data_IF_239122559408
#
_entry.id   IF_239122559408
#
_cell.length_a   1.000
_cell.length_b   1.000
_cell.length_c   1.000
_cell.angle_alpha   90.00
_cell.angle_beta   90.00
_cell.angle_gamma   90.00
#
_symmetry.space_group_name_H-M   'P 1'
#
loop_
_entity.id
_entity.type
_entity.pdbx_description
1 polymer ?
#
# COMPACT_ATOMS: atom_id res chain seq x y z
N UNK A 1 -12.31 19.43 -11.92
CA UNK A 1 -11.30 18.98 -11.13
C UNK A 1 -11.02 19.50 -9.76
N UNK A 2 -11.63 20.40 -9.30
CA UNK A 2 -11.83 20.35 -7.82
C UNK A 2 -12.53 19.69 -7.41
N UNK A 3 -13.58 19.22 -7.47
CA UNK A 3 -14.22 18.07 -7.18
C UNK A 3 -13.68 16.49 -7.02
N UNK A 4 -12.85 16.26 -8.38
CA UNK A 4 -12.43 15.11 -8.47
C UNK A 4 -10.98 15.07 -7.24
N UNK A 5 -10.42 15.92 -7.22
CA UNK A 5 -9.40 16.16 -6.19
C UNK A 5 -9.77 15.94 -5.11
N UNK A 6 -11.01 16.67 -4.26
CA UNK A 6 -11.36 16.51 -3.00
C UNK A 6 -11.87 14.99 -3.17
N UNK A 7 -12.22 13.91 -4.13
CA UNK A 7 -12.60 12.82 -4.14
C UNK A 7 -11.52 11.78 -3.83
N UNK A 8 -10.78 12.35 -4.72
CA UNK A 8 -9.44 11.05 -3.99
C UNK A 8 -8.49 11.26 -2.70
N UNK A 9 -8.58 12.82 -2.74
CA UNK A 9 -8.37 13.13 -0.76
C UNK A 9 -9.20 12.00 -0.37
N UNK A 10 -10.64 12.10 -0.05
CA UNK A 10 -11.39 11.56 0.84
C UNK A 10 -10.90 9.97 0.78
N UNK A 11 -10.53 9.59 -0.74
CA UNK A 11 -10.26 8.47 -0.93
C UNK A 11 -9.29 7.37 -0.16
N UNK A 12 -7.98 8.89 0.09
CA UNK A 12 -6.98 8.46 0.43
C UNK A 12 -6.63 8.45 1.81
N UNK A 13 -7.70 9.14 2.42
CA UNK A 13 -8.34 9.81 4.44
C UNK A 13 -8.84 7.79 4.51
N UNK A 14 -9.69 7.30 3.86
CA UNK A 14 -10.35 6.29 4.14
C UNK A 14 -9.41 5.16 3.87
N UNK A 15 -8.60 5.15 3.01
CA UNK A 15 -7.62 4.22 2.82
C UNK A 15 -6.57 4.24 3.88
N UNK A 16 -6.28 5.38 4.70
CA UNK A 16 -5.35 5.19 5.84
C UNK A 16 -6.13 4.52 7.51
N UNK A 17 -7.24 4.75 7.25
CA UNK A 17 -8.02 4.43 8.37
C UNK A 17 -8.65 3.11 8.57
N UNK A 18 -8.65 2.43 7.26
CA UNK A 18 -8.57 1.01 7.01
C UNK A 18 -7.60 0.49 7.36
N UNK A 19 -6.29 0.72 6.94
CA UNK A 19 -4.63 0.49 7.70
C UNK A 19 -4.45 0.20 9.27
N UNK A 20 -5.39 1.38 10.06
CA UNK A 20 -5.22 1.01 11.27
C UNK A 20 -6.43 0.14 11.92
N UNK A 21 -7.19 -0.17 10.71
CA UNK A 21 -8.35 -0.90 11.30
C UNK A 21 -8.06 -2.61 11.36
N UNK A 22 -7.21 -2.68 10.34
CA UNK A 22 -6.24 -4.45 9.54
C UNK A 22 -5.29 -4.54 10.13
N UNK A 23 -4.85 -3.54 11.11
CA UNK A 23 -3.02 -4.10 11.67
C UNK A 23 -2.89 -5.35 11.77
N UNK A 24 -3.96 -6.24 12.06
CA UNK A 24 -3.85 -7.33 12.83
C UNK A 24 -3.10 -8.61 11.33
N UNK A 25 -4.01 -8.35 10.58
CA UNK A 25 -3.35 -9.38 9.18
C UNK A 25 -2.74 -8.91 8.65
N UNK A 26 -1.38 -9.04 8.45
CA UNK A 26 -0.65 -8.41 7.33
C UNK A 26 -0.77 -8.08 5.46
N UNK A 27 -1.66 -9.20 4.74
CA UNK A 27 -2.12 -9.29 4.02
C UNK A 27 -3.24 -8.14 3.54
N UNK A 28 -3.77 -7.77 4.62
CA UNK A 28 -5.04 -7.11 4.49
C UNK A 28 -4.54 -5.43 4.20
N UNK A 29 -3.28 -5.45 5.28
CA UNK A 29 -2.35 -4.43 5.06
C UNK A 29 -1.63 -4.05 3.88
N UNK A 30 -1.37 -5.16 3.22
CA UNK A 30 -0.89 -4.72 2.50
C UNK A 30 -1.93 -4.68 0.83
N UNK A 31 -2.93 -5.08 0.71
CA UNK A 31 -4.40 -4.19 0.08
C UNK A 31 -4.26 -3.31 0.01
N UNK A 32 -4.12 -2.51 1.44
CA UNK A 32 -4.93 -1.05 1.60
C UNK A 32 -3.47 -0.32 1.24
N UNK A 33 -2.11 -0.80 1.27
CA UNK A 33 -0.91 0.18 0.84
C UNK A 33 -1.31 0.18 -0.36
N UNK A 34 -1.30 -0.92 -0.92
CA UNK A 34 -1.99 -0.90 -3.01
C UNK A 34 -3.10 -0.20 -2.85
N UNK A 35 -3.83 0.13 -2.27
CA UNK A 35 -5.15 1.27 -2.73
C UNK A 35 -4.36 2.50 -2.60
N UNK A 36 -3.83 2.94 -1.44
CA UNK A 36 -2.70 3.97 -1.26
C UNK A 36 -2.15 4.61 -2.68
N UNK A 37 -1.06 3.45 -3.14
CA UNK A 37 -0.04 3.59 -4.04
C UNK A 37 -0.83 4.07 -5.42
N UNK A 38 -2.06 3.63 -5.70
CA UNK A 38 -3.50 3.90 -6.67
C UNK A 38 -3.63 5.30 -6.54
N UNK A 39 -4.50 5.80 -5.46
CA UNK A 39 -4.89 7.01 -5.25
C UNK A 39 -3.93 8.15 -5.31
N UNK A 40 -2.41 7.78 -4.91
CA UNK A 40 -1.25 8.77 -5.25
C UNK A 40 -0.80 8.76 -6.48
N UNK A 41 -1.51 7.27 -7.23
CA UNK A 41 -0.80 8.02 -8.45
C UNK A 41 -1.46 8.59 -9.42
N UNK A 42 -2.88 8.26 -9.19
CA UNK A 42 -4.15 9.23 -10.17
C UNK A 42 -3.75 10.40 -9.50
N UNK A 43 -3.62 11.39 -8.81
CA UNK A 43 -2.94 12.39 -8.02
C UNK A 43 -2.30 12.88 -8.87
N UNK A 44 -0.62 12.01 -8.82
CA UNK A 44 0.54 12.60 -9.43
C UNK A 44 0.39 12.87 -11.05
N UNK A 45 -0.97 11.84 -11.79
CA UNK A 45 -1.28 11.82 -13.28
C UNK A 45 -1.86 13.11 -14.02
N UNK A 46 -2.78 13.64 -12.44
CA UNK A 46 -3.55 14.86 -12.52
C UNK A 46 -2.74 15.88 -12.49
N UNK A 47 -1.32 16.19 -11.80
CA UNK A 47 -0.50 17.55 -11.86
C UNK A 47 0.10 17.48 -12.82
N UNK A 48 0.67 16.60 -12.80
CA UNK A 48 1.97 16.27 -14.14
C UNK A 48 0.91 16.29 -15.37
N UNK A 49 0.97 17.02 -16.38
CA UNK A 49 0.92 17.16 -17.78
C UNK A 49 1.51 17.62 -18.97
N UNK A 50 2.92 16.67 -18.75
CA UNK A 50 3.72 16.47 -19.55
C UNK A 50 4.72 15.06 -19.51
N UNK A 51 4.59 14.34 -18.50
CA UNK A 51 6.21 13.76 -17.51
C UNK A 51 5.72 12.05 -17.60
N UNK A 52 5.37 11.94 -18.19
CA UNK A 52 4.85 10.49 -18.53
C UNK A 52 6.05 9.87 -17.92
N UNK A 53 6.62 9.87 -18.59
CA UNK A 53 8.50 9.24 -18.47
C UNK A 53 8.54 8.61 -16.86
N UNK A 54 8.29 9.57 -15.74
CA UNK A 54 8.61 10.17 -14.18
C UNK A 54 7.24 9.01 -13.78
N UNK A 55 6.10 9.22 -14.19
CA UNK A 55 4.80 8.28 -13.81
C UNK A 55 5.33 6.82 -13.73
N UNK A 56 6.03 6.52 -15.04
CA UNK A 56 6.57 5.07 -15.42
C UNK A 56 7.55 4.56 -14.31
N UNK A 57 8.47 5.64 -13.96
CA UNK A 57 9.08 5.13 -12.89
C UNK A 57 8.29 4.71 -11.44
N UNK A 58 7.54 5.66 -11.54
CA UNK A 58 7.10 5.62 -9.38
C UNK A 58 6.05 3.98 -10.22
N UNK A 59 5.77 3.89 -11.33
CA UNK A 59 4.98 2.40 -11.15
C UNK A 59 5.88 1.15 -10.59
N UNK A 60 6.82 1.54 -11.82
CA UNK A 60 8.00 0.05 -11.48
C UNK A 60 8.31 0.23 -10.17
N UNK A 61 8.94 1.19 -9.26
CA UNK A 61 9.01 1.07 -7.87
C UNK A 61 7.53 0.63 -7.03
N UNK A 62 6.97 1.01 -7.14
CA UNK A 62 5.56 0.59 -6.74
C UNK A 62 5.35 -1.38 -6.47
N UNK A 63 5.74 -1.41 -8.12
CA UNK A 63 5.39 -3.57 -8.38
C UNK A 63 6.53 -4.14 -7.41
N UNK A 64 7.46 -3.39 -7.76
CA UNK A 64 8.85 -3.93 -6.99
C UNK A 64 8.27 -3.68 -5.27
N UNK A 65 7.89 -2.65 -4.69
CA UNK A 65 7.12 -2.95 -2.92
C UNK A 65 6.35 -4.24 -2.96
N UNK A 66 5.50 -3.80 -3.81
CA UNK A 66 4.37 -5.13 -3.67
C UNK A 66 4.95 -6.56 -3.52
N UNK A 67 6.15 -7.02 -4.72
CA UNK A 67 6.72 -8.18 -4.76
C UNK A 67 7.50 -8.37 -3.31
N UNK A 68 8.54 -7.38 -2.69
CA UNK A 68 8.84 -7.01 -1.43
C UNK A 68 8.02 -7.71 -0.77
N UNK A 69 6.85 -7.03 -0.50
CA UNK A 69 5.62 -7.00 0.47
C UNK A 69 5.07 -8.43 0.70
N UNK A 70 4.62 -9.10 -0.19
CA UNK A 70 4.20 -10.49 -0.67
C UNK A 70 5.51 -11.65 -0.46
N UNK A 71 6.45 -11.77 -0.79
CA UNK A 71 7.73 -12.30 -0.55
C UNK A 71 8.03 -12.72 1.36
N UNK A 72 7.94 -11.29 1.78
CA UNK A 72 7.70 -11.14 3.16
C UNK A 72 6.35 -12.13 4.22
N UNK A 73 5.37 -11.84 3.52
CA UNK A 73 3.98 -12.52 3.86
C UNK A 73 4.36 -14.82 3.53
N UNK A 74 4.91 -14.56 2.38
CA UNK A 74 5.15 -15.98 2.15
C UNK A 74 6.89 -16.65 3.53
N UNK A 75 7.20 -15.46 4.20
CA UNK A 75 8.46 -16.19 4.63
C UNK A 75 7.53 -15.88 6.66
N UNK A 76 6.91 -14.94 6.54
CA UNK A 76 5.78 -15.00 8.06
C UNK A 76 4.43 -16.19 8.27
N UNK A 77 4.49 -17.24 7.01
CA UNK A 77 3.42 -18.00 6.89
C UNK A 77 4.93 -19.73 7.30
N UNK A 78 5.72 -19.45 6.90
CA UNK A 78 6.76 -20.64 6.80
C UNK A 78 7.29 -20.59 8.13
N UNK A 79 7.41 -19.40 8.71
CA UNK A 79 8.13 -19.55 10.41
C UNK A 79 7.19 -19.53 11.33
N UNK A 80 6.03 -19.37 11.45
CA UNK A 80 4.70 -18.95 12.40
C UNK A 80 3.49 -19.68 11.83
N UNK A 81 3.25 -20.03 10.47
CA UNK A 81 2.07 -20.81 10.55
C UNK A 81 0.90 -19.66 9.99
N UNK A 82 1.02 -18.47 10.73
CA UNK A 82 -0.01 -17.70 10.35
C UNK A 82 0.16 -15.91 10.03
N UNK A 83 -0.62 -15.33 9.04
CA UNK A 83 -0.42 -13.93 8.57
C UNK A 83 -0.05 -12.97 9.53
N UNK A 84 -0.55 -13.03 10.72
CA UNK A 84 -0.87 -12.34 12.11
C UNK A 84 0.62 -11.91 12.39
N UNK A 85 0.24 -10.27 12.26
CA UNK A 85 1.71 -9.27 12.70
C UNK A 85 1.63 -9.50 14.39
N UNK A 86 0.80 -10.42 15.51
CA UNK A 86 0.79 -10.35 16.52
C UNK A 86 1.82 -11.36 17.11
N UNK A 87 2.19 -12.12 16.11
CA UNK A 87 3.13 -13.21 16.05
C UNK A 87 4.50 -13.14 15.82
N UNK A 88 4.75 -12.04 15.61
CA UNK A 88 6.20 -11.11 16.08
C UNK A 88 6.81 -10.73 16.79
N UNK A 89 6.23 -10.95 17.84
CA UNK A 89 5.98 -10.69 19.31
C UNK A 89 7.63 -11.39 19.75
N UNK A 90 7.54 -12.28 19.19
CA UNK A 90 8.96 -13.85 19.31
C UNK A 90 10.70 -12.68 18.96
N UNK A 91 9.86 -11.52 18.22
CA UNK A 91 11.76 -10.67 17.96
C UNK A 91 11.81 -9.33 19.15
N UNK A 92 10.75 -9.55 20.10
CA UNK A 92 10.73 -8.34 21.27
C UNK A 92 12.04 -8.94 22.34
N UNK A 93 12.72 -10.02 22.16
CA UNK A 93 12.62 -10.76 23.35
C UNK A 93 14.44 -10.44 22.44
#
# INVERSE_FOLDING_TARGET
MLNLWIYIFCLFNLSLLMIVKFYNHALKILLCIEFIVITLLLNIYMIMYFNDYYLLIFMTMFVMEGVLGISLIIMMIRYKGNENLNNLSMILW
#
